data_IF_402018107381
#
_entry.id   IF_402018107381
#
_cell.length_a   1.000
_cell.length_b   1.000
_cell.length_c   1.000
_cell.angle_alpha   90.00
_cell.angle_beta   90.00
_cell.angle_gamma   90.00
#
_symmetry.space_group_name_H-M   'P 1'
#
loop_
_entity.id
_entity.type
_entity.pdbx_description
1 polymer ?
#
# COMPACT_ATOMS: atom_id res chain seq x y z
N UNK A 1 -14.20 6.83 -10.98
CA UNK A 1 -14.75 7.04 -9.31
C UNK A 1 -14.48 7.67 -8.67
N UNK A 2 -15.14 7.73 -7.82
CA UNK A 2 -15.10 9.17 -6.77
C UNK A 2 -15.35 8.18 -5.51
N UNK A 3 -13.82 8.37 -4.96
CA UNK A 3 -13.19 7.41 -4.22
C UNK A 3 -14.35 6.63 -2.33
N UNK A 4 -15.06 7.92 -2.22
CA UNK A 4 -15.96 7.89 -0.89
C UNK A 4 -17.22 8.39 -1.38
N UNK A 5 -18.27 7.86 -2.14
CA UNK A 5 -19.18 8.83 -2.91
C UNK A 5 -20.53 7.11 -3.13
N UNK A 6 -19.90 6.12 -3.27
CA UNK A 6 -20.08 5.30 -3.59
C UNK A 6 -19.73 3.79 -2.75
N UNK A 7 -20.51 2.32 -3.43
CA UNK A 7 -20.39 1.73 -2.96
C UNK A 7 -20.63 0.36 -3.88
N UNK A 8 -20.56 1.27 -5.32
CA UNK A 8 -21.09 0.37 -6.43
C UNK A 8 -20.49 1.22 -7.74
N UNK A 9 -18.84 0.96 -7.93
CA UNK A 9 -17.92 1.47 -8.60
C UNK A 9 -17.43 -0.14 -9.07
N UNK A 10 -16.92 0.21 -10.60
CA UNK A 10 -16.40 -1.07 -11.61
C UNK A 10 -15.15 -1.80 -10.56
N UNK A 11 -15.32 -3.32 -10.78
CA UNK A 11 -14.00 -3.83 -10.60
C UNK A 11 -12.82 -3.66 -10.54
N UNK A 12 -11.85 -3.62 -9.72
CA UNK A 12 -10.52 -3.31 -9.47
C UNK A 12 -9.65 -4.54 -10.52
N UNK A 13 -10.61 -5.40 -10.51
CA UNK A 13 -9.89 -6.59 -11.48
C UNK A 13 -8.49 -6.62 -12.04
N UNK A 14 -7.79 -7.37 -11.95
CA UNK A 14 -6.34 -7.43 -12.51
C UNK A 14 -6.78 -8.70 -14.13
N UNK A 15 -6.31 -8.24 -15.52
CA UNK A 15 -6.45 -9.02 -16.23
C UNK A 15 -4.98 -9.14 -17.25
N UNK A 16 -4.60 -10.31 -17.52
CA UNK A 16 -3.72 -10.53 -18.69
C UNK A 16 -4.31 -10.48 -19.79
N UNK A 17 -3.97 -10.28 -21.06
CA UNK A 17 -4.19 -10.13 -22.43
C UNK A 17 -2.99 -10.39 -23.39
N UNK A 18 -3.27 -11.38 -24.38
CA UNK A 18 -2.14 -12.19 -25.03
C UNK A 18 -2.16 -10.30 -25.91
N UNK A 19 -0.95 -10.15 -26.06
CA UNK A 19 -0.08 -8.70 -26.35
C UNK A 19 -0.40 -8.84 -27.95
N UNK A 20 -0.43 -9.70 -28.90
CA UNK A 20 -0.70 -9.75 -30.54
C UNK A 20 -1.98 -9.93 -30.82
N UNK A 21 -3.02 -10.36 -29.86
CA UNK A 21 -4.33 -10.68 -30.33
C UNK A 21 -5.76 -9.60 -29.50
N UNK A 22 -4.89 -9.40 -28.45
CA UNK A 22 -5.82 -8.50 -27.03
C UNK A 22 -6.73 -9.67 -27.00
N UNK A 23 -6.85 -10.92 -26.58
CA UNK A 23 -7.43 -11.72 -26.35
C UNK A 23 -7.02 -11.79 -24.30
N UNK A 24 -8.32 -12.07 -24.17
CA UNK A 24 -8.13 -12.18 -22.49
C UNK A 24 -7.93 -13.51 -21.98
N UNK A 25 -6.85 -13.80 -21.08
CA UNK A 25 -5.79 -15.22 -21.27
C UNK A 25 -6.14 -15.39 -19.44
N UNK A 26 -6.58 -14.68 -18.63
CA UNK A 26 -6.59 -14.51 -17.47
C UNK A 26 -6.87 -13.35 -16.45
N UNK A 27 -7.77 -13.51 -15.40
CA UNK A 27 -8.08 -12.53 -14.83
C UNK A 27 -7.84 -12.80 -13.05
N UNK A 28 -7.73 -11.96 -12.07
CA UNK A 28 -7.68 -11.76 -11.10
C UNK A 28 -8.68 -10.91 -10.45
N UNK A 29 -9.77 -11.02 -9.56
CA UNK A 29 -11.12 -10.14 -9.23
C UNK A 29 -10.66 -10.84 -7.62
N UNK A 30 -9.87 -9.39 -7.13
CA UNK A 30 -9.89 -9.71 -5.46
C UNK A 30 -10.95 -9.72 -4.61
N UNK A 31 -11.98 -9.05 -5.07
CA UNK A 31 -13.38 -9.63 -4.46
C UNK A 31 -13.93 -10.58 -5.00
N UNK A 32 -14.33 -11.08 -5.44
CA UNK A 32 -14.43 -12.19 -5.62
C UNK A 32 -14.21 -13.85 -5.25
N UNK A 33 -15.34 -15.07 -4.99
CA UNK A 33 -15.09 -15.84 -3.96
C UNK A 33 -13.70 -16.64 -4.61
N UNK A 34 -13.94 -16.87 -6.26
CA UNK A 34 -12.91 -17.48 -7.36
C UNK A 34 -11.94 -16.03 -7.66
N UNK A 35 -10.81 -16.05 -7.47
CA UNK A 35 -10.26 -14.75 -8.31
C UNK A 35 -10.20 -14.81 -9.70
N UNK A 36 -10.01 -16.32 -9.82
CA UNK A 36 -9.68 -16.40 -11.60
C UNK A 36 -10.77 -16.68 -12.32
N UNK A 37 -12.09 -16.86 -11.75
CA UNK A 37 -13.34 -17.11 -12.47
C UNK A 37 -13.53 -16.06 -13.80
N UNK A 38 -13.16 -16.29 -14.49
CA UNK A 38 -13.62 -15.86 -16.29
C UNK A 38 -15.14 -15.06 -15.95
N UNK A 39 -15.42 -13.98 -16.01
CA UNK A 39 -17.10 -13.83 -16.58
C UNK A 39 -17.60 -14.24 -18.12
N UNK A 40 -18.49 -14.26 -17.94
CA UNK A 40 -19.81 -14.99 -18.66
C UNK A 40 -20.79 -13.94 -19.02
N UNK A 41 -21.92 -14.97 -18.98
CA UNK A 41 -22.98 -13.97 -19.31
C UNK A 41 -23.94 -14.20 -18.15
N UNK A 42 -23.95 -14.92 -17.31
CA UNK A 42 -24.04 -14.94 -16.02
C UNK A 42 -23.35 -14.89 -15.13
N UNK A 43 -21.94 -14.69 -15.05
CA UNK A 43 -20.88 -14.05 -14.10
C UNK A 43 -20.31 -12.64 -14.36
N UNK A 44 -20.03 -11.73 -13.37
CA UNK A 44 -19.73 -10.22 -13.63
C UNK A 44 -18.91 -10.19 -12.55
N UNK A 45 -17.43 -9.29 -12.67
CA UNK A 45 -16.53 -8.98 -11.81
C UNK A 45 -17.38 -8.16 -10.89
N UNK A 46 -16.95 -8.64 -9.41
CA UNK A 46 -17.36 -7.92 -8.11
C UNK A 46 -17.19 -6.33 -8.03
N UNK A 47 -18.08 -6.62 -7.65
CA UNK A 47 -18.39 -4.33 -7.94
C UNK A 47 -17.52 -4.07 -6.56
N UNK A 48 -16.67 -2.77 -6.49
CA UNK A 48 -15.57 -2.21 -5.49
C UNK A 48 -14.63 -3.25 -5.03
N UNK A 49 -14.24 -4.38 -6.25
CA UNK A 49 -12.88 -5.04 -5.48
C UNK A 49 -11.95 -4.18 -5.54
N UNK A 50 -10.75 -4.12 -4.99
CA UNK A 50 -9.89 -3.58 -4.47
C UNK A 50 -8.85 -3.38 -5.83
N UNK A 51 -8.29 -2.42 -6.29
CA UNK A 51 -7.92 -2.50 -7.26
C UNK A 51 -6.23 -2.34 -7.56
N UNK A 52 -5.65 -2.39 -8.40
CA UNK A 52 -4.01 -2.38 -8.65
C UNK A 52 -3.74 -1.08 -9.71
N UNK A 53 -3.50 0.12 -8.76
CA UNK A 53 -3.66 1.34 -9.49
C UNK A 53 -2.12 2.37 -9.71
N UNK A 54 -1.01 1.62 -8.57
CA UNK A 54 0.47 2.19 -8.59
C UNK A 54 1.19 1.02 -10.02
N UNK A 55 2.26 1.49 -10.55
CA UNK A 55 2.98 0.85 -11.53
C UNK A 55 3.38 -1.09 -10.76
N UNK A 56 2.99 -1.84 -11.39
CA UNK A 56 3.74 -3.47 -11.02
C UNK A 56 5.02 -3.54 -10.72
N UNK A 57 5.90 -4.55 -10.54
CA UNK A 57 6.91 -5.27 -10.55
C UNK A 57 6.90 -6.45 -11.01
N UNK A 58 8.03 -7.05 -12.20
CA UNK A 58 7.95 -8.01 -12.84
C UNK A 58 9.47 -8.98 -12.53
N UNK A 59 9.44 -10.03 -12.43
CA UNK A 59 10.60 -10.96 -12.06
C UNK A 59 10.16 -11.85 -12.96
N UNK A 60 11.21 -11.66 -14.54
CA UNK A 60 11.30 -12.71 -15.53
C UNK A 60 12.04 -14.11 -14.79
N UNK A 61 12.44 -14.34 -14.26
CA UNK A 61 12.89 -15.55 -13.69
C UNK A 61 12.17 -16.29 -12.69
N UNK A 62 11.38 -16.10 -12.09
CA UNK A 62 10.28 -16.50 -11.33
C UNK A 62 9.00 -16.49 -11.82
N UNK A 63 8.67 -15.69 -13.24
CA UNK A 63 7.39 -15.33 -13.62
C UNK A 63 6.40 -14.57 -12.96
N UNK A 64 6.91 -13.72 -11.91
CA UNK A 64 6.02 -13.45 -11.33
C UNK A 64 5.51 -11.94 -11.27
N UNK A 65 4.50 -11.52 -11.17
CA UNK A 65 4.28 -10.44 -11.40
C UNK A 65 3.82 -9.65 -9.92
N UNK A 66 4.31 -8.43 -9.09
CA UNK A 66 4.04 -7.97 -7.69
C UNK A 66 3.10 -6.81 -7.97
N UNK A 67 2.07 -7.03 -7.55
CA UNK A 67 1.13 -5.47 -7.39
C UNK A 67 0.41 -5.26 -5.76
N UNK A 68 1.21 -3.30 -6.07
CA UNK A 68 0.31 -2.88 -5.13
C UNK A 68 -0.94 -2.49 -5.42
N UNK A 69 -1.60 -2.78 -3.66
CA UNK A 69 -3.59 -3.37 -3.99
C UNK A 69 -3.31 -1.61 -3.05
N UNK A 70 -4.71 -1.24 -3.67
CA UNK A 70 -5.68 -0.58 -3.20
C UNK A 70 -6.33 -0.87 -2.38
N UNK A 71 -7.95 -0.04 -1.67
CA UNK A 71 -8.76 -0.67 -0.90
C UNK A 71 -9.95 -0.28 -1.22
N UNK A 72 -10.58 -0.98 -1.16
CA UNK A 72 -12.32 -1.06 -1.14
C UNK A 72 -13.09 -0.17 -0.67
N UNK A 73 -13.34 0.74 -2.34
CA UNK A 73 -13.93 1.69 -2.15
C UNK A 73 -15.69 1.62 -1.17
N UNK A 74 -15.99 2.55 -0.24
CA UNK A 74 -15.30 3.69 0.08
C UNK A 74 -13.94 3.39 0.86
N UNK A 75 -12.74 4.71 0.69
CA UNK A 75 -11.42 3.90 1.02
C UNK A 75 -11.66 4.37 3.07
N UNK A 76 -12.49 5.02 3.24
CA UNK A 76 -11.99 5.50 4.79
C UNK A 76 -13.21 5.22 5.36
N UNK A 77 -14.11 4.35 4.72
CA UNK A 77 -15.01 3.63 5.67
C UNK A 77 -15.91 1.96 5.26
N UNK A 78 -15.17 1.37 6.30
CA UNK A 78 -15.13 0.02 5.88
C UNK A 78 -16.34 -1.02 6.61
N UNK A 79 -17.29 -0.43 7.12
CA UNK A 79 -18.42 -1.09 7.87
C UNK A 79 -19.62 -2.34 6.77
N UNK A 80 -19.44 -2.16 5.52
CA UNK A 80 -19.99 -2.98 4.48
C UNK A 80 -18.96 -3.44 3.82
N UNK A 81 -17.26 -4.18 4.46
CA UNK A 81 -16.94 -4.62 3.15
C UNK A 81 -17.06 -6.19 3.79
N UNK A 82 -17.10 -7.35 2.93
CA UNK A 82 -16.82 -8.60 3.33
C UNK A 82 -15.50 -9.00 3.76
N UNK A 83 -15.43 -9.89 4.31
CA UNK A 83 -13.83 -10.72 4.34
C UNK A 83 -13.60 -11.01 2.60
N UNK A 84 -13.98 -11.55 1.51
CA UNK A 84 -13.47 -11.66 0.58
C UNK A 84 -12.94 -9.60 0.03
N UNK A 85 -13.71 -8.95 0.26
CA UNK A 85 -12.87 -7.50 -0.36
C UNK A 85 -12.02 -6.60 0.75
N UNK A 86 -11.83 -7.59 2.02
CA UNK A 86 -10.53 -6.96 2.62
C UNK A 86 -9.47 -8.05 2.53
N UNK A 87 -9.75 -9.37 1.77
CA UNK A 87 -8.55 -10.00 2.02
C UNK A 87 -7.45 -10.15 1.30
N UNK A 88 -7.34 -8.91 0.01
CA UNK A 88 -6.14 -8.32 -0.41
C UNK A 88 -5.92 -7.04 -0.57
N UNK A 89 -6.88 -5.87 0.10
CA UNK A 89 -7.23 -4.51 0.60
C UNK A 89 -5.43 -4.61 1.12
N UNK A 90 -5.11 -3.46 0.55
CA UNK A 90 -3.68 -2.86 1.07
C UNK A 90 -2.75 -3.84 1.59
N UNK A 91 -2.51 -4.10 0.24
CA UNK A 91 -1.20 -5.36 -0.05
C UNK A 91 -0.26 -5.51 -0.94
N UNK A 92 0.69 -6.35 -0.70
CA UNK A 92 1.52 -6.53 -1.72
C UNK A 92 0.90 -7.80 -2.10
N UNK A 93 0.58 -7.89 -3.69
CA UNK A 93 0.09 -9.39 -4.01
C UNK A 93 1.26 -9.81 -5.37
N UNK A 94 1.47 -11.31 -4.95
CA UNK A 94 2.09 -11.62 -6.20
C UNK A 94 1.08 -12.34 -7.16
N UNK A 95 1.41 -12.58 -8.17
CA UNK A 95 0.49 -13.61 -9.46
C UNK A 95 1.83 -13.99 -9.99
N UNK A 96 1.26 -15.56 -10.68
CA UNK A 96 1.91 -16.00 -11.54
C UNK A 96 1.42 -15.02 -12.48
N UNK A 97 2.54 -14.49 -13.47
CA UNK A 97 2.12 -13.68 -14.65
C UNK A 97 1.52 -14.26 -16.02
N UNK A 98 2.02 -15.27 -15.92
CA UNK A 98 1.49 -16.46 -17.34
C UNK A 98 0.03 -16.75 -17.04
N UNK A 99 -0.63 -16.95 -15.87
CA UNK A 99 -1.53 -17.47 -15.33
C UNK A 99 -2.55 -16.78 -14.62
N UNK A 100 -1.71 -15.84 -14.04
CA UNK A 100 -3.12 -15.10 -13.47
C UNK A 100 -3.20 -15.23 -11.27
N UNK A 101 -2.64 -16.75 -11.41
CA UNK A 101 -2.76 -17.20 -10.12
C UNK A 101 -1.88 -16.81 -8.97
N UNK A 102 -2.40 -16.58 -7.92
CA UNK A 102 -2.30 -16.02 -6.76
C UNK A 102 -0.78 -17.31 -6.49
N UNK A 103 -0.03 -16.66 -5.87
CA UNK A 103 1.27 -17.23 -5.34
C UNK A 103 1.55 -16.92 -4.01
N UNK A 104 1.45 -15.59 -3.38
CA UNK A 104 1.37 -15.11 -2.03
C UNK A 104 0.81 -14.00 -1.79
N UNK A 105 0.60 -13.29 -1.30
CA UNK A 105 0.21 -11.94 -0.25
C UNK A 105 0.06 -11.23 0.74
N UNK A 106 1.04 -10.68 0.47
CA UNK A 106 1.05 -9.51 2.39
C UNK A 106 0.36 -8.42 2.64
N UNK A 107 -0.40 -8.34 3.69
CA UNK A 107 -1.36 -7.68 3.98
C UNK A 107 -0.61 -6.29 5.01
N UNK A 108 -0.55 -4.54 4.24
CA UNK A 108 0.53 -4.08 5.23
C UNK A 108 -0.19 -3.45 5.95
N UNK A 109 -1.77 -3.17 5.85
CA UNK A 109 -2.51 -2.07 6.95
C UNK A 109 -3.89 -3.38 6.92
N UNK A 110 -4.33 -4.12 8.29
CA UNK A 110 -5.22 -4.64 8.45
C UNK A 110 -6.87 -3.51 8.27
N UNK A 111 -7.75 -3.72 7.57
CA UNK A 111 -9.26 -3.05 7.33
C UNK A 111 -8.62 -1.23 7.31
N UNK A 112 -8.17 -1.08 6.35
CA UNK A 112 -7.94 0.35 6.16
C UNK A 112 -9.16 1.08 5.99
N UNK A 113 -9.18 1.93 7.34
CA UNK A 113 -9.94 3.22 6.91
C UNK A 113 -9.59 4.80 6.58
N UNK A 114 -8.58 4.64 6.07
CA UNK A 114 -8.07 5.57 6.08
C UNK A 114 -7.00 6.28 4.63
N UNK A 115 -7.30 5.03 3.65
CA UNK A 115 -6.29 5.16 2.56
C UNK A 115 -4.93 5.13 2.36
N UNK A 116 -4.64 4.23 3.23
CA UNK A 116 -3.58 3.57 3.94
C UNK A 116 -2.60 2.67 2.48
N UNK A 117 -3.62 2.03 1.73
CA UNK A 117 -2.90 1.78 0.84
C UNK A 117 -1.05 1.39 -0.07
N UNK A 118 -1.29 0.65 -0.89
CA UNK A 118 0.25 0.42 -1.47
C UNK A 118 0.44 1.72 -2.65
N UNK A 119 0.95 2.74 -2.42
CA UNK A 119 0.69 3.72 -3.68
C UNK A 119 1.78 3.56 -4.63
N UNK A 120 3.20 2.77 -4.43
CA UNK A 120 4.69 2.70 -5.06
C UNK A 120 4.71 1.88 -5.58
N UNK A 121 5.67 1.72 -6.90
CA UNK A 121 5.87 0.39 -7.49
C UNK A 121 7.05 0.02 -6.25
N UNK A 122 7.06 -1.26 -6.34
CA UNK A 122 8.09 -2.35 -5.71
C UNK A 122 9.38 -2.23 -6.23
N UNK A 123 10.36 -2.06 -5.52
CA UNK A 123 11.65 -2.50 -6.35
C UNK A 123 12.12 -3.82 -6.05
N UNK A 124 12.82 -4.55 -7.11
CA UNK A 124 12.93 -5.81 -7.25
C UNK A 124 14.80 -5.62 -6.20
N UNK A 125 15.26 -6.78 -5.48
CA UNK A 125 16.93 -6.35 -5.33
C UNK A 125 17.03 -7.75 -4.71
N UNK A 126 18.49 -8.03 -5.08
CA UNK A 126 19.12 -9.23 -4.39
C UNK A 126 19.93 -8.39 -3.30
N UNK A 127 20.08 -8.99 -1.79
CA UNK A 127 20.28 -8.71 -0.70
C UNK A 127 21.31 -9.76 -0.46
N UNK A 128 22.47 -9.56 0.90
CA UNK A 128 23.12 -10.43 1.26
C UNK A 128 22.75 -10.75 2.82
N UNK A 129 21.85 -11.59 3.37
CA UNK A 129 21.78 -11.93 4.52
C UNK A 129 22.54 -12.83 5.78
N UNK A 130 23.50 -12.63 6.38
CA UNK A 130 24.19 -13.45 7.03
C UNK A 130 24.61 -14.20 5.72
N UNK A 131 25.57 -13.71 4.82
CA UNK A 131 26.31 -14.58 3.67
C UNK A 131 25.48 -15.37 2.92
N UNK A 132 24.11 -15.06 3.03
CA UNK A 132 23.46 -15.51 1.58
C UNK A 132 22.60 -14.74 1.01
N UNK A 133 22.99 -14.83 -0.56
CA UNK A 133 21.96 -14.14 -1.33
C UNK A 133 20.55 -14.31 -0.82
N UNK A 134 19.48 -13.17 -0.61
CA UNK A 134 18.01 -13.56 -0.74
C UNK A 134 16.80 -12.27 -1.60
N UNK A 135 16.66 -13.02 -2.65
CA UNK A 135 15.59 -12.21 -3.25
C UNK A 135 14.74 -11.55 -2.44
N UNK A 136 15.29 -9.80 -2.56
CA UNK A 136 14.10 -9.32 -1.75
C UNK A 136 12.64 -7.84 -2.76
N UNK A 137 11.70 -7.55 -2.34
CA UNK A 137 10.97 -6.61 -2.62
C UNK A 137 11.10 -5.74 -1.72
N UNK A 138 11.25 -4.70 -1.74
CA UNK A 138 11.14 -3.21 -1.25
C UNK A 138 9.60 -2.57 -1.39
N UNK A 139 8.82 -2.34 -0.51
CA UNK A 139 7.67 -1.80 -0.77
C UNK A 139 7.46 -0.84 0.19
N UNK A 140 7.70 0.49 -0.22
CA UNK A 140 6.79 1.48 0.55
C UNK A 140 5.75 1.70 0.62
N UNK A 141 4.71 1.61 1.68
CA UNK A 141 3.92 1.87 2.25
C UNK A 141 3.37 3.23 2.60
N UNK A 142 2.26 3.78 2.65
CA UNK A 142 1.65 5.14 2.70
C UNK A 142 1.75 5.47 4.58
N UNK A 143 1.78 4.27 5.07
CA UNK A 143 1.84 4.18 6.25
C UNK A 143 3.05 4.81 6.91
N UNK A 144 4.29 4.86 5.73
CA UNK A 144 5.45 5.55 6.24
C UNK A 144 6.82 4.16 6.26
N UNK A 145 6.23 3.07 6.66
CA UNK A 145 6.48 1.67 6.46
C UNK A 145 7.21 1.47 5.18
N UNK A 146 8.73 0.85 5.45
CA UNK A 146 9.07 0.01 4.23
C UNK A 146 8.95 -1.69 4.40
N UNK A 147 8.35 -2.20 3.47
CA UNK A 147 8.10 -3.49 3.89
C UNK A 147 9.22 -4.34 2.89
N UNK A 148 9.92 -5.23 3.32
CA UNK A 148 11.18 -6.15 3.03
C UNK A 148 10.48 -7.27 3.18
N UNK A 149 10.50 -7.97 1.68
CA UNK A 149 9.66 -9.60 1.30
C UNK A 149 10.30 -10.41 0.63
N UNK A 150 10.99 -11.34 0.85
CA UNK A 150 11.56 -12.60 -0.01
C UNK A 150 10.33 -12.72 -1.03
N UNK A 151 10.92 -12.22 -2.31
CA UNK A 151 10.39 -12.09 -3.36
C UNK A 151 9.63 -13.52 -4.32
N UNK A 152 10.12 -14.60 -3.48
CA UNK A 152 9.74 -16.04 -4.04
C UNK A 152 8.84 -16.17 -3.38
N UNK A 153 8.36 -15.68 -1.88
CA UNK A 153 7.35 -16.38 -1.23
C UNK A 153 6.35 -15.59 -0.05
N UNK A 154 7.00 -13.92 -0.30
CA UNK A 154 6.23 -13.35 0.50
C UNK A 154 6.74 -12.96 1.94
N UNK A 155 7.50 -13.86 2.55
CA UNK A 155 7.88 -13.95 4.30
C UNK A 155 8.82 -12.40 4.12
N UNK A 156 8.65 -12.08 5.63
CA UNK A 156 9.26 -10.77 5.84
C UNK A 156 11.11 -11.04 6.18
N UNK A 157 11.68 -10.42 4.99
CA UNK A 157 12.82 -10.44 5.43
C UNK A 157 13.32 -9.19 6.18
N UNK A 158 12.77 -8.34 6.28
CA UNK A 158 12.85 -7.60 7.57
C UNK A 158 11.70 -7.58 8.78
N UNK A 159 11.66 -7.64 10.16
CA UNK A 159 10.66 -8.06 10.60
C UNK A 159 9.74 -6.66 10.45
N UNK A 160 8.20 -7.25 10.71
CA UNK A 160 6.99 -6.08 10.76
C UNK A 160 6.42 -6.63 11.70
N UNK A 161 6.74 -6.79 13.40
CA UNK A 161 5.98 -6.79 14.70
C UNK A 161 4.37 -6.25 14.54
N UNK A 162 3.63 -6.88 14.86
CA UNK A 162 2.47 -6.20 15.12
C UNK A 162 2.31 -5.52 16.23
N UNK A 163 1.35 -4.64 15.73
CA UNK A 163 1.56 -3.43 17.53
C UNK A 163 0.11 -2.97 17.49
N UNK A 164 -0.74 -2.58 18.74
CA UNK A 164 -1.85 -2.20 18.96
C UNK A 164 -1.63 -0.79 18.25
N UNK A 165 -3.07 -0.70 17.59
CA UNK A 165 -2.99 0.77 17.36
C UNK A 165 -4.26 1.31 17.69
N UNK A 166 -4.47 2.64 17.86
CA UNK A 166 -5.97 3.72 18.26
C UNK A 166 -7.12 2.98 17.86
N UNK A 167 -7.97 2.55 19.06
CA UNK A 167 -9.17 2.01 18.69
C UNK A 167 -10.25 3.23 19.01
N UNK A 168 -11.20 3.02 18.64
CA UNK A 168 -12.58 3.64 18.53
C UNK A 168 -13.09 4.36 16.78
N UNK A 169 -13.70 3.44 16.95
CA UNK A 169 -14.36 3.28 14.48
C UNK A 169 -15.89 4.34 14.66
N UNK A 170 -16.03 4.78 13.86
CA UNK A 170 -17.38 5.58 13.37
C UNK A 170 -18.10 4.22 13.84
N UNK A 171 -19.59 4.48 14.46
CA UNK A 171 -20.81 3.84 14.41
C UNK A 171 -21.00 2.74 13.61
N UNK A 172 -20.92 1.56 13.28
CA UNK A 172 -21.65 0.79 12.47
C UNK A 172 -19.97 0.49 11.59
N UNK A 173 -18.39 0.51 12.11
CA UNK A 173 -17.74 0.44 11.75
C UNK A 173 -16.55 -0.52 12.42
N UNK A 174 -15.39 -1.07 12.11
CA UNK A 174 -14.67 -1.37 13.35
C UNK A 174 -12.87 -1.07 13.52
N UNK A 175 -12.04 -0.71 14.43
CA UNK A 175 -10.45 -0.98 13.70
C UNK A 175 -10.09 -2.13 14.42
N UNK A 176 -9.29 -1.99 13.13
CA UNK A 176 -8.53 -3.23 13.22
C UNK A 176 -7.15 -3.43 14.97
N UNK A 177 -7.33 -4.51 15.61
CA UNK A 177 -6.40 -4.21 17.13
C UNK A 177 -5.15 -3.96 16.57
N UNK A 178 -4.82 -4.43 15.94
CA UNK A 178 -2.74 -4.36 15.77
C UNK A 178 -2.85 -3.64 14.30
N UNK A 179 -1.75 -3.44 14.03
CA UNK A 179 -0.91 -3.41 12.49
C UNK A 179 0.40 -3.48 12.17
N UNK A 180 0.52 -4.24 11.47
CA UNK A 180 2.35 -4.33 11.23
C UNK A 180 3.06 -3.26 11.13
N UNK A 181 4.04 -2.64 11.63
CA UNK A 181 5.27 -1.97 11.66
C UNK A 181 6.19 -2.62 11.54
N UNK A 182 7.24 -2.19 10.47
CA UNK A 182 8.22 -2.52 9.54
C UNK A 182 9.10 -1.99 10.58
N UNK A 183 10.46 -3.11 11.03
CA UNK A 183 11.75 -2.00 11.44
C UNK A 183 12.61 -1.07 10.54
N UNK A 184 12.39 -1.81 9.11
CA UNK A 184 12.60 -0.27 8.26
C UNK A 184 11.22 0.78 8.20
N UNK A 185 11.88 2.04 8.28
CA UNK A 185 10.51 3.13 8.01
C UNK A 185 10.97 4.37 8.38
N UNK A 186 10.30 5.37 7.46
CA UNK A 186 10.70 6.53 7.97
C UNK A 186 9.82 6.97 8.64
N UNK A 187 8.53 6.38 9.25
CA UNK A 187 8.37 6.96 10.22
C UNK A 187 8.96 7.47 11.84
N UNK A 188 8.74 9.20 12.67
CA UNK A 188 9.57 9.53 13.19
C UNK A 188 9.33 8.80 14.69
N UNK A 189 10.74 8.64 15.44
CA UNK A 189 10.34 7.36 16.68
C UNK A 189 9.95 8.07 17.69
N UNK A 190 9.37 9.81 18.00
CA UNK A 190 8.20 9.93 18.74
C UNK A 190 7.49 10.77 17.93
N UNK A 191 6.31 10.41 18.31
CA UNK A 191 5.16 11.50 18.42
C UNK A 191 5.48 12.71 17.77
N UNK A 192 4.81 13.23 16.70
CA UNK A 192 5.16 14.06 16.24
C UNK A 192 3.77 15.16 17.49
N UNK A 193 4.66 16.14 18.48
CA UNK A 193 3.79 16.94 19.43
C UNK A 193 4.01 17.91 18.73
N UNK A 194 3.02 19.12 18.61
CA UNK A 194 2.65 20.08 18.09
C UNK A 194 4.21 21.18 18.31
N UNK A 195 4.61 20.93 19.60
CA UNK A 195 6.30 21.71 19.77
C UNK A 195 7.35 21.07 19.35
N UNK A 196 7.29 20.32 18.22
CA UNK A 196 8.56 19.31 17.72
C UNK A 196 8.64 20.29 16.51
N UNK A 197 7.62 21.12 15.92
CA UNK A 197 8.35 22.10 14.59
C UNK A 197 8.63 23.12 14.75
N UNK A 198 9.40 23.44 15.60
CA UNK A 198 9.82 24.83 16.43
C UNK A 198 11.52 24.32 16.08
N UNK A 199 12.49 24.33 15.69
CA UNK A 199 13.99 24.21 16.07
C UNK A 199 14.77 23.31 15.23
N UNK A 200 15.29 24.76 13.92
CA UNK A 200 16.17 24.80 13.04
C UNK A 200 16.08 25.92 12.43
N UNK A 201 15.94 27.00 12.55
CA UNK A 201 16.37 28.28 11.91
C UNK A 201 16.21 29.42 12.91
N UNK A 202 17.58 29.47 13.01
CA UNK A 202 17.54 30.91 14.31
C UNK A 202 17.51 32.12 13.37
N UNK A 203 16.65 32.44 12.71
CA UNK A 203 16.25 33.75 12.28
C UNK A 203 17.00 35.16 13.55
N UNK A 204 18.24 35.55 12.98
CA UNK A 204 18.77 36.50 13.79
C UNK A 204 17.25 37.55 13.00
N UNK A 205 16.51 38.05 14.45
CA UNK A 205 15.49 39.52 13.59
C UNK A 205 16.38 40.19 13.17
N UNK A 206 15.94 40.34 11.44
CA UNK A 206 16.12 41.67 10.27
C UNK A 206 16.62 43.30 10.91
N UNK A 207 17.69 44.01 11.15
CA UNK A 207 17.90 45.03 11.18
C UNK A 207 16.50 46.32 11.33
N UNK A 208 16.85 46.63 12.70
CA UNK A 208 16.76 48.04 13.28
C UNK A 208 17.67 49.23 12.32
N UNK A 209 16.82 49.90 11.68
CA UNK A 209 18.02 51.10 10.77
C UNK A 209 18.88 51.73 11.58
N UNK A 210 19.73 51.61 11.89
CA UNK A 210 20.85 52.84 12.55
C UNK A 210 20.65 54.32 11.92
N UNK A 211 20.52 54.77 12.71
CA UNK A 211 20.36 56.72 12.71
C UNK A 211 21.81 56.94 13.55
N UNK A 212 22.88 57.28 12.48
CA UNK A 212 23.57 58.10 13.17
C UNK A 212 23.22 59.23 13.63
N UNK A 213 23.40 60.24 14.49
CA UNK A 213 23.51 61.99 14.82
C UNK A 213 24.98 61.75 13.81
N UNK A 214 24.71 63.92 13.23
CA UNK A 214 25.96 64.11 12.86
C UNK A 214 26.85 64.57 13.71
N UNK A 215 28.25 64.54 13.76
CA UNK A 215 29.07 65.33 14.41
C UNK A 215 29.46 66.32 14.72
N UNK A 216 29.29 67.26 15.93
CA UNK A 216 29.35 68.36 16.13
C UNK A 216 30.78 68.67 16.24
N UNK A 217 31.13 70.07 15.46
CA UNK A 217 31.55 70.82 16.18
C UNK A 217 30.75 71.56 16.97
#
# INVERSE_FOLDING_TARGET
MTDNFSTREPSGVIRGFDVNTGKLQWVFDPGAKDPNAIPDDQHHFTLNSPNSWAPAAYDAKLDLVYLPMGVTTPDIWGGNRTPEQERYASSIVALNATTGKLVWNYQTVHHDLWDMDMPSQPTLADIDVNGKTVPVIYAPAKTGNIFVLDRRNGELVVPAPERPVPQGAAKGDYVAKTQPFSDLSFRPKKDLTRCGYVGRHHVRPAGVPRYLPPAAL
#
